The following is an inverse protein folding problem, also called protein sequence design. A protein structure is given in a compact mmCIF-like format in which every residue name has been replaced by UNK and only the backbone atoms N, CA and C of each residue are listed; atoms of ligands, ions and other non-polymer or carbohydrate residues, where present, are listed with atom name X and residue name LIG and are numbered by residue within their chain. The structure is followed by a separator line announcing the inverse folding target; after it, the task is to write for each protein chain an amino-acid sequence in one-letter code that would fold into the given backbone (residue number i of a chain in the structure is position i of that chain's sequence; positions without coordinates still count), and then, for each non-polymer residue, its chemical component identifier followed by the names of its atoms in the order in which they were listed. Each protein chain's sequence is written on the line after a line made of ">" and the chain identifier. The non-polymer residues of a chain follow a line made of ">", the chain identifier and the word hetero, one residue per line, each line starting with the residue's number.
data_IF_399329713885
#
_entry.id   IF_399329713885
#
_cell.length_a   1.000
_cell.length_b   1.000
_cell.length_c   1.000
_cell.angle_alpha   90.00
_cell.angle_beta   90.00
_cell.angle_gamma   90.00
#
_symmetry.space_group_name_H-M   'P 1'
#
loop_
_entity.id
_entity.type
_entity.pdbx_description
1 polymer ?
#
# COMPACT_ATOMS: atom_id res chain seq x y z
N UNK A 1 -1.42 -17.34 5.98
CA UNK A 1 -2.82 -17.56 4.99
C UNK A 1 -3.53 -16.93 5.91
N UNK A 2 -4.89 -16.28 5.42
CA UNK A 2 -6.01 -15.98 5.53
C UNK A 2 -7.23 -16.30 5.46
N UNK A 3 -8.47 -16.46 6.43
CA UNK A 3 -9.75 -16.81 6.00
C UNK A 3 -10.37 -15.73 4.97
N UNK A 4 -11.64 -15.99 4.02
CA UNK A 4 -12.10 -15.24 3.25
C UNK A 4 -13.34 -14.44 4.32
N UNK A 5 -12.69 -13.03 4.05
CA UNK A 5 -13.53 -12.05 5.03
C UNK A 5 -14.64 -11.72 3.70
N UNK A 6 -16.00 -11.64 4.85
CA UNK A 6 -17.23 -11.60 4.42
C UNK A 6 -17.92 -10.16 4.43
N UNK A 7 -17.57 -9.47 4.88
CA UNK A 7 -18.01 -8.34 5.20
C UNK A 7 -16.97 -7.21 4.88
N UNK A 8 -15.90 -7.20 5.67
CA UNK A 8 -14.90 -5.89 5.33
C UNK A 8 -14.04 -6.60 4.36
N UNK A 9 -12.70 -5.62 4.44
CA UNK A 9 -11.66 -6.03 3.89
C UNK A 9 -11.11 -7.44 2.86
N UNK A 10 -12.50 -7.51 2.04
CA UNK A 10 -12.91 -8.50 0.90
C UNK A 10 -11.91 -8.54 -0.08
N UNK A 11 -11.32 -9.75 -0.72
CA UNK A 11 -10.68 -10.04 -1.92
C UNK A 11 -11.44 -9.87 -2.51
N UNK A 12 -10.56 -9.21 -4.11
CA UNK A 12 -11.44 -9.11 -5.36
C UNK A 12 -10.62 -10.67 -5.99
N UNK A 13 -11.57 -11.17 -6.64
CA UNK A 13 -10.95 -12.33 -7.84
C UNK A 13 -10.62 -11.44 -9.14
N UNK A 14 -9.31 -11.91 -9.38
CA UNK A 14 -8.86 -11.86 -10.52
C UNK A 14 -8.98 -12.87 -11.55
N UNK A 15 -8.87 -14.10 -11.22
CA UNK A 15 -9.46 -14.89 -12.27
C UNK A 15 -9.96 -16.27 -10.89
N UNK A 16 -10.27 -17.21 -11.69
CA UNK A 16 -10.85 -18.65 -11.11
C UNK A 16 -12.03 -18.25 -10.55
N UNK A 17 -12.18 -18.73 -8.90
CA UNK A 17 -13.02 -18.49 -8.27
C UNK A 17 -12.88 -18.50 -6.42
N UNK A 18 -13.59 -18.13 -5.56
CA UNK A 18 -13.37 -18.08 -4.00
C UNK A 18 -13.10 -19.75 -3.94
N UNK A 19 -12.58 -20.10 -2.75
CA UNK A 19 -12.15 -21.66 -2.15
C UNK A 19 -13.14 -21.86 -1.65
N UNK A 20 -14.05 -22.81 -1.42
CA UNK A 20 -15.39 -22.99 -0.74
C UNK A 20 -14.87 -24.69 -0.03
N UNK A 21 -13.98 -25.30 0.07
CA UNK A 21 -13.86 -26.49 0.48
C UNK A 21 -12.37 -26.85 1.46
N UNK A 22 -12.23 -27.05 2.12
CA UNK A 22 -10.97 -27.18 2.99
C UNK A 22 -9.68 -27.22 2.53
N UNK A 23 -9.40 -27.92 1.36
CA UNK A 23 -8.75 -28.26 0.35
C UNK A 23 -8.64 -27.42 -0.70
N UNK A 24 -9.11 -26.32 -0.62
CA UNK A 24 -9.49 -25.01 -1.99
C UNK A 24 -8.16 -24.05 -1.24
N UNK A 25 -7.28 -23.30 -2.29
CA UNK A 25 -6.42 -22.21 -2.05
C UNK A 25 -6.75 -21.25 -3.27
N UNK A 26 -7.04 -19.97 -3.02
CA UNK A 26 -6.54 -19.16 -4.05
C UNK A 26 -5.40 -17.96 -3.61
N UNK A 27 -4.69 -17.91 -4.27
CA UNK A 27 -3.28 -17.28 -4.63
C UNK A 27 -3.65 -15.93 -4.72
N UNK A 28 -2.02 -14.97 -4.16
CA UNK A 28 -2.12 -13.55 -4.36
C UNK A 28 -2.16 -13.63 -6.46
N UNK A 29 -2.43 -12.94 -6.70
CA UNK A 29 -2.85 -12.49 -8.11
C UNK A 29 -1.43 -12.54 -9.25
N UNK A 30 0.16 -12.09 -8.21
CA UNK A 30 1.73 -12.09 -8.66
C UNK A 30 1.61 -13.40 -9.34
N UNK A 31 1.28 -14.50 -8.31
CA UNK A 31 1.45 -15.99 -8.44
C UNK A 31 0.84 -16.48 -9.95
N UNK A 32 0.02 -15.94 -10.77
CA UNK A 32 -0.68 -16.11 -11.36
C UNK A 32 0.78 -16.42 -12.94
N UNK A 33 1.41 -16.01 -12.70
CA UNK A 33 2.98 -16.33 -13.46
C UNK A 33 3.88 -17.43 -13.33
N UNK A 34 3.11 -18.17 -12.53
CA UNK A 34 3.93 -19.15 -11.70
C UNK A 34 2.77 -20.64 -11.32
N UNK A 35 1.81 -20.25 -11.56
CA UNK A 35 0.79 -21.34 -11.09
C UNK A 35 -0.49 -21.12 -11.54
N UNK A 36 -1.24 -21.97 -12.22
CA UNK A 36 -2.48 -22.11 -12.77
C UNK A 36 -3.18 -22.59 -12.03
N UNK A 37 -4.66 -22.18 -12.36
CA UNK A 37 -5.53 -23.27 -11.81
C UNK A 37 -6.27 -24.85 -11.81
N UNK A 38 -6.16 -25.38 -10.78
CA UNK A 38 -6.33 -27.25 -10.35
C UNK A 38 -4.49 -27.36 -10.00
N UNK A 39 -4.01 -26.93 -10.21
CA UNK A 39 -2.35 -26.69 -9.41
C UNK A 39 -2.26 -27.28 -8.17
N UNK A 40 -1.99 -28.22 -7.67
CA UNK A 40 -1.95 -28.35 -6.23
C UNK A 40 -0.38 -28.01 -6.05
N UNK A 41 -0.48 -27.41 -4.35
CA UNK A 41 0.41 -26.24 -3.63
C UNK A 41 0.33 -27.14 -2.22
N UNK A 42 1.56 -27.57 -2.02
CA UNK A 42 2.10 -27.81 -0.57
C UNK A 42 2.87 -27.22 0.12
N UNK A 43 2.81 -26.66 1.38
CA UNK A 43 3.08 -26.11 2.91
C UNK A 43 3.79 -26.16 3.75
N UNK A 44 4.73 -25.65 4.61
CA UNK A 44 5.75 -26.44 5.46
C UNK A 44 5.08 -25.42 6.57
N UNK A 45 3.97 -25.72 7.78
CA UNK A 45 3.59 -24.74 8.82
C UNK A 45 5.33 -24.92 9.73
N UNK A 46 5.67 -23.59 10.44
CA UNK A 46 6.54 -23.35 11.45
C UNK A 46 6.69 -23.29 12.65
N UNK A 47 5.42 -24.54 12.97
CA UNK A 47 4.99 -24.14 14.51
C UNK A 47 4.34 -25.83 14.54
N UNK A 48 5.17 -26.79 15.14
CA UNK A 48 4.56 -28.30 15.65
C UNK A 48 3.18 -28.20 15.48
N UNK A 49 2.18 -27.43 16.06
CA UNK A 49 0.65 -27.29 15.70
C UNK A 49 0.54 -26.05 14.83
N UNK A 50 0.78 -26.10 13.79
CA UNK A 50 0.04 -25.20 12.74
C UNK A 50 -0.74 -25.18 12.23
N UNK A 51 -1.80 -24.00 12.38
CA UNK A 51 -3.32 -23.83 12.38
C UNK A 51 -3.94 -24.65 11.43
N UNK A 52 -3.36 -25.23 10.28
CA UNK A 52 -4.32 -25.16 9.26
C UNK A 52 -4.29 -27.03 9.54
N UNK A 53 -5.61 -27.74 9.43
CA UNK A 53 -5.99 -28.62 9.13
C UNK A 53 -5.04 -29.43 7.82
N UNK A 54 -5.21 -29.01 6.68
CA UNK A 54 -4.31 -29.88 5.90
C UNK A 54 -2.89 -28.98 5.17
N UNK A 55 -2.15 -29.14 4.55
CA UNK A 55 -1.21 -28.82 4.47
C UNK A 55 -1.15 -28.69 2.54
N UNK A 56 -1.52 -29.41 2.03
CA UNK A 56 -1.66 -29.40 0.68
C UNK A 56 -3.18 -28.54 0.13
N UNK A 57 -3.14 -28.22 -0.81
CA UNK A 57 -4.63 -27.82 -1.66
C UNK A 57 -4.72 -27.27 -2.74
N UNK A 58 -5.32 -27.75 -3.39
CA UNK A 58 -5.78 -27.21 -4.95
C UNK A 58 -5.94 -25.50 -5.30
N UNK A 59 -5.20 -25.23 -6.16
CA UNK A 59 -5.57 -23.67 -6.08
C UNK A 59 -6.76 -23.52 -6.93
N UNK A 60 -7.62 -22.86 -6.57
CA UNK A 60 -8.87 -22.47 -7.42
C UNK A 60 -9.23 -21.03 -7.94
N UNK A 61 -8.63 -20.07 -7.38
CA UNK A 61 -8.81 -18.93 -8.04
C UNK A 61 -7.07 -18.12 -7.54
N UNK A 62 -7.10 -16.84 -7.80
CA UNK A 62 -6.16 -15.52 -8.08
C UNK A 62 -6.87 -14.78 -7.54
N UNK A 63 -6.20 -13.68 -6.17
CA UNK A 63 -6.90 -12.70 -6.01
C UNK A 63 -6.25 -11.24 -5.24
N UNK A 64 -6.75 -10.10 -5.72
CA UNK A 64 -6.28 -9.35 -4.83
C UNK A 64 -6.63 -9.04 -3.22
N UNK A 65 -5.91 -8.71 -2.61
CA UNK A 65 -6.09 -8.00 -1.39
C UNK A 65 -6.91 -6.44 -1.09
N UNK A 66 -7.56 -6.34 -0.60
CA UNK A 66 -7.98 -4.76 -0.08
C UNK A 66 -7.30 -4.22 1.01
N UNK A 67 -6.07 -5.01 1.36
CA UNK A 67 -5.73 -4.48 2.53
C UNK A 67 -4.21 -4.71 2.20
N UNK A 68 -3.47 -5.44 1.64
CA UNK A 68 -2.07 -5.72 1.03
C UNK A 68 -2.21 -4.65 0.37
N UNK A 69 -1.85 -3.68 -0.14
CA UNK A 69 -1.88 -2.98 -1.19
C UNK A 69 -0.57 -3.84 -2.41
N UNK A 70 0.70 -3.61 -1.83
CA UNK A 70 1.81 -3.93 -2.74
C UNK A 70 1.39 -4.90 -3.15
N UNK A 71 2.05 -5.22 -4.87
CA UNK A 71 2.17 -6.58 -4.87
C UNK A 71 3.51 -7.12 -5.07
N UNK A 72 4.37 -6.42 -4.86
CA UNK A 72 6.52 -6.68 -4.68
C UNK A 72 6.92 -7.01 -2.93
N UNK A 73 6.05 -5.87 -2.41
CA UNK A 73 6.50 -5.69 -0.84
C UNK A 73 5.51 -5.90 0.17
N UNK A 74 5.16 -7.30 0.97
CA UNK A 74 4.85 -7.27 1.61
C UNK A 74 5.22 -7.04 3.28
N UNK A 75 6.58 -6.96 3.43
CA UNK A 75 7.03 -6.63 4.87
C UNK A 75 7.71 -7.92 5.26
N UNK A 76 7.76 -7.83 6.28
CA UNK A 76 9.07 -8.44 7.10
C UNK A 76 7.91 -10.11 7.86
N UNK A 77 8.72 -11.56 8.10
CA UNK A 77 7.99 -12.45 8.64
C UNK A 77 8.57 -12.85 9.97
N UNK A 78 8.46 -13.07 11.02
CA UNK A 78 8.79 -14.49 12.50
C UNK A 78 9.14 -15.44 11.60
N UNK A 79 8.54 -15.95 10.58
CA UNK A 79 8.75 -17.32 10.56
C UNK A 79 9.72 -17.58 8.82
N UNK A 80 10.68 -18.12 8.44
CA UNK A 80 11.43 -18.16 7.14
C UNK A 80 12.31 -17.44 7.17
N UNK A 81 12.89 -16.96 6.16
CA UNK A 81 14.03 -16.48 5.74
C UNK A 81 13.50 -14.87 6.06
N UNK A 82 12.45 -14.66 7.20
CA UNK A 82 12.34 -13.02 7.40
C UNK A 82 11.41 -12.16 6.67
N UNK A 83 10.90 -12.85 5.33
CA UNK A 83 10.46 -11.73 4.47
C UNK A 83 9.34 -12.71 3.63
N UNK A 84 7.95 -11.78 3.94
CA UNK A 84 6.92 -11.91 3.67
C UNK A 84 6.43 -11.53 2.03
N UNK A 85 6.49 -12.44 1.18
CA UNK A 85 6.47 -12.42 -0.41
C UNK A 85 4.94 -12.73 -0.67
N UNK A 86 4.00 -13.45 -0.14
CA UNK A 86 2.93 -13.63 -0.33
C UNK A 86 1.66 -13.85 0.71
N UNK A 87 0.59 -13.70 -0.19
CA UNK A 87 -0.33 -14.01 0.95
C UNK A 87 -1.18 -14.91 -0.10
N UNK A 88 -1.82 -15.69 0.60
CA UNK A 88 -3.48 -16.78 -0.12
C UNK A 88 -4.92 -16.71 0.92
N UNK A 89 -5.61 -17.42 0.38
CA UNK A 89 -7.23 -17.56 1.14
C UNK A 89 -7.43 -18.39 0.90
N UNK A 90 -7.94 -19.15 1.96
CA UNK A 90 -8.57 -20.56 2.58
C UNK A 90 -9.96 -20.29 3.27
N UNK A 91 -10.99 -21.18 3.00
CA UNK A 91 -12.01 -20.98 4.04
C UNK A 91 -12.03 -21.41 4.95
N UNK A 92 -12.72 -20.78 5.61
CA UNK A 92 -12.83 -20.80 7.73
C UNK A 92 -12.45 -22.18 8.06
N UNK A 93 -13.17 -23.34 7.18
CA UNK A 93 -13.34 -24.74 7.14
C UNK A 93 -12.02 -25.20 7.66
N UNK A 94 -10.56 -25.10 6.74
CA UNK A 94 -9.52 -25.06 6.72
C UNK A 94 -8.80 -24.85 8.04
N UNK A 95 -9.10 -24.13 8.83
CA UNK A 95 -8.56 -24.09 9.84
C UNK A 95 -8.42 -24.74 11.42
N UNK A 96 -7.82 -25.21 11.65
CA UNK A 96 -7.41 -25.80 13.11
C UNK A 96 -7.68 -25.01 14.39
N UNK A 97 -8.89 -24.06 14.27
CA UNK A 97 -8.94 -23.75 15.45
C UNK A 97 -10.15 -22.91 15.82
N UNK A 98 -11.19 -23.13 16.71
CA UNK A 98 -12.40 -23.00 17.08
C UNK A 98 -12.85 -21.16 17.44
N UNK A 99 -11.62 -20.77 17.16
CA UNK A 99 -11.71 -19.18 17.66
C UNK A 99 -10.93 -18.63 16.28
N UNK A 100 -11.23 -17.08 16.63
CA UNK A 100 -10.78 -16.08 15.23
C UNK A 100 -9.62 -15.60 16.06
N UNK A 101 -8.54 -15.63 15.25
CA UNK A 101 -7.20 -14.94 15.32
C UNK A 101 -7.18 -13.26 14.82
N UNK A 102 -8.29 -13.39 14.27
CA UNK A 102 -7.97 -11.74 13.61
C UNK A 102 -9.70 -10.98 13.74
N UNK A 103 -9.66 -9.68 14.18
CA UNK A 103 -10.75 -8.68 14.20
C UNK A 103 -10.49 -7.85 13.43
N UNK A 104 -11.27 -7.72 12.23
CA UNK A 104 -11.25 -6.27 11.65
C UNK A 104 -12.40 -5.21 12.07
N UNK A 105 -11.91 -4.09 12.38
CA UNK A 105 -12.91 -2.73 12.69
C UNK A 105 -13.12 -1.61 11.75
N UNK A 106 -13.86 -1.09 11.74
CA UNK A 106 -14.53 -0.11 10.83
C UNK A 106 -14.93 0.36 11.67
N UNK A 107 -14.29 2.40 11.71
CA UNK A 107 -14.88 3.21 12.33
C UNK A 107 -15.27 4.14 11.59
N UNK A 108 -17.39 4.58 11.73
CA UNK A 108 -18.21 4.91 10.76
C UNK A 108 -17.76 6.52 10.58
N UNK A 109 -17.30 7.06 11.29
CA UNK A 109 -16.63 8.76 11.71
C UNK A 109 -15.58 8.66 11.07
N UNK A 110 -15.08 7.79 10.14
CA UNK A 110 -13.44 7.54 9.62
C UNK A 110 -14.01 7.73 8.05
N UNK A 111 -15.15 6.94 7.64
CA UNK A 111 -15.47 6.50 6.41
C UNK A 111 -15.27 7.19 4.92
N UNK A 112 -15.49 8.67 5.27
CA UNK A 112 -15.86 9.68 4.53
C UNK A 112 -14.48 10.66 4.46
N UNK A 113 -13.53 10.22 5.43
CA UNK A 113 -12.24 11.40 5.22
C UNK A 113 -11.27 10.47 4.31
N UNK A 114 -10.51 11.41 3.68
CA UNK A 114 -9.34 11.12 3.26
C UNK A 114 -7.91 10.27 4.17
N UNK A 115 -8.19 8.71 3.56
CA UNK A 115 -7.43 8.07 4.54
C UNK A 115 -5.95 8.32 4.78
N UNK A 116 -5.45 8.88 3.85
CA UNK A 116 -4.10 9.88 3.80
C UNK A 116 -3.87 11.04 4.28
N UNK A 117 -5.13 11.87 5.08
CA UNK A 117 -4.77 12.87 5.29
C UNK A 117 -4.67 12.96 7.01
N UNK A 118 -3.88 14.22 6.93
CA UNK A 118 -3.52 14.33 8.68
C UNK A 118 -4.78 14.63 9.82
N UNK A 119 -5.77 14.84 9.53
CA UNK A 119 -7.07 14.81 9.94
C UNK A 119 -7.33 13.74 10.33
N UNK A 120 -7.53 12.27 9.46
CA UNK A 120 -7.32 10.93 9.38
C UNK A 120 -6.15 10.31 10.58
N UNK A 121 -4.89 10.72 10.31
CA UNK A 121 -4.19 9.36 10.54
C UNK A 121 -4.10 9.98 12.25
N UNK A 122 -4.31 11.07 12.69
CA UNK A 122 -4.40 11.44 14.37
C UNK A 122 -6.20 11.12 15.03
N UNK A 123 -6.96 11.43 14.04
CA UNK A 123 -8.19 10.22 15.08
C UNK A 123 -8.16 8.37 14.39
N UNK A 124 -7.22 8.18 13.69
CA UNK A 124 -7.11 6.42 13.55
C UNK A 124 -6.03 6.27 14.70
N UNK A 125 -5.20 7.47 15.20
CA UNK A 125 -4.36 6.52 16.01
C UNK A 125 -5.39 6.97 17.32
N UNK A 126 -5.85 8.16 17.85
CA UNK A 126 -6.65 8.13 18.80
C UNK A 126 -7.55 6.81 19.41
N UNK A 127 -7.87 6.21 17.80
CA UNK A 127 -8.86 5.01 17.95
C UNK A 127 -8.01 3.70 18.26
N UNK A 128 -7.24 3.28 17.47
CA UNK A 128 -6.02 2.65 18.08
C UNK A 128 -5.49 2.59 19.51
N UNK A 129 -5.34 3.46 20.30
CA UNK A 129 -4.94 3.42 21.12
C UNK A 129 -6.38 4.00 22.50
N UNK A 130 -7.32 3.98 22.07
CA UNK A 130 -8.28 3.80 23.12
C UNK A 130 -8.79 2.45 22.57
N UNK A 131 -8.32 1.58 21.98
CA UNK A 131 -8.34 0.24 21.41
C UNK A 131 -7.48 -1.03 22.15
N UNK A 132 -6.13 -0.61 22.54
CA UNK A 132 -5.15 -0.97 23.09
C UNK A 132 -5.38 -0.82 24.51
N UNK A 133 -6.11 0.48 25.24
CA UNK A 133 -6.39 0.63 26.44
C UNK A 133 -7.60 -0.26 27.30
N UNK A 134 -8.69 -0.48 25.72
CA UNK A 134 -9.67 -1.15 26.46
C UNK A 134 -9.16 -2.49 26.48
N UNK A 135 -8.17 -3.09 25.72
CA UNK A 135 -7.55 -4.59 25.53
C UNK A 135 -6.25 -4.93 26.17
N UNK A 136 -6.57 -4.19 27.43
CA UNK A 136 -5.25 -4.08 28.22
C UNK A 136 -4.53 -5.47 29.02
N UNK A 137 -6.15 -5.57 29.51
CA UNK A 137 -6.28 -6.90 30.70
C UNK A 137 -6.42 -8.08 30.17
N UNK A 138 -7.29 -7.94 28.74
CA UNK A 138 -7.53 -9.32 28.03
C UNK A 138 -6.78 -10.65 28.00
N UNK A 139 -5.09 -10.03 28.05
CA UNK A 139 -4.23 -11.19 27.72
C UNK A 139 -4.15 -11.99 28.98
N UNK A 140 -4.30 -11.54 30.64
CA UNK A 140 -4.48 -12.08 31.86
C UNK A 140 -5.65 -12.71 31.75
N UNK A 141 -6.61 -11.74 31.40
CA UNK A 141 -7.91 -12.59 31.65
C UNK A 141 -8.07 -14.04 31.22
N UNK A 142 -8.00 -13.98 29.76
CA UNK A 142 -7.65 -15.08 28.64
C UNK A 142 -6.76 -16.07 28.96
N UNK A 143 -5.21 -15.69 29.78
CA UNK A 143 -4.52 -16.61 30.38
C UNK A 143 -5.49 -17.18 31.46
N UNK A 144 -6.11 -16.77 32.37
CA UNK A 144 -6.83 -17.26 34.01
C UNK A 144 -7.48 -18.26 32.85
N UNK A 145 -8.55 -17.87 32.20
CA UNK A 145 -9.66 -18.67 31.73
C UNK A 145 -9.21 -20.12 31.06
N UNK A 146 -8.35 -20.06 29.72
CA UNK A 146 -7.25 -21.05 29.58
C UNK A 146 -7.01 -22.16 30.53
N UNK A 147 -6.03 -21.48 31.69
CA UNK A 147 -5.33 -22.32 32.89
C UNK A 147 -6.87 -22.85 33.51
N UNK A 148 -7.53 -22.14 33.84
CA UNK A 148 -8.94 -22.64 34.58
C UNK A 148 -9.38 -23.83 33.72
N UNK A 149 -9.73 -23.74 32.26
CA UNK A 149 -10.05 -24.68 31.27
C UNK A 149 -9.72 -26.18 31.09
N UNK A 150 -8.05 -26.01 31.40
CA UNK A 150 -6.76 -26.80 31.65
C UNK A 150 -6.88 -27.53 32.57
N UNK A 151 -6.82 -26.72 33.58
CA UNK A 151 -6.95 -27.16 34.90
C UNK A 151 -7.78 -28.33 35.23
N UNK A 152 -9.43 -27.97 34.70
CA UNK A 152 -10.49 -29.01 34.77
C UNK A 152 -10.26 -29.71 33.64
N UNK A 153 -9.74 -30.00 33.27
CA UNK A 153 -9.13 -31.47 32.13
C UNK A 153 -8.17 -32.03 33.07
N UNK A 154 -7.22 -31.34 33.41
CA UNK A 154 -5.98 -32.16 34.26
C UNK A 154 -6.87 -32.72 35.63
N UNK A 155 -7.59 -32.40 35.76
CA UNK A 155 -8.58 -32.89 37.29
C UNK A 155 -9.30 -33.94 36.97
N UNK A 156 -10.01 -34.06 35.95
CA UNK A 156 -11.11 -34.94 35.25
C UNK A 156 -10.19 -36.50 35.12
N UNK A 157 -9.14 -35.80 34.21
CA UNK A 157 -7.84 -37.11 33.97
C UNK A 157 -7.35 -37.43 35.05
N UNK A 158 -6.95 -36.86 36.10
CA UNK A 158 -6.29 -37.26 37.08
C UNK A 158 -7.15 -38.13 38.18
N UNK A 159 -8.44 -38.00 38.44
CA UNK A 159 -9.65 -38.88 38.94
C UNK A 159 -10.08 -40.31 38.06
N UNK A 160 -9.18 -40.08 36.74
CA UNK A 160 -9.87 -41.39 36.04
C UNK A 160 -8.06 -42.31 36.52
N UNK A 161 -7.42 -41.67 36.75
CA UNK A 161 -6.07 -42.40 37.07
C UNK A 161 -5.94 -43.25 38.25
N UNK A 162 -6.34 -41.93 39.32
CA UNK A 162 -6.61 -42.25 40.72
C UNK A 162 -7.65 -43.85 40.53
N UNK A 163 -8.82 -44.12 39.87
CA UNK A 163 -9.93 -44.70 39.84
C UNK A 163 -9.31 -46.10 38.70
N UNK A 164 -8.16 -45.84 38.48
CA UNK A 164 -7.72 -47.06 36.87
C UNK A 164 -6.24 -47.76 38.28
N UNK A 165 -6.03 -46.87 38.78
CA UNK A 165 -5.29 -47.48 40.14
C UNK A 165 -5.76 -48.23 41.19
N UNK A 166 -6.63 -47.69 41.63
CA UNK A 166 -7.93 -48.35 42.63
C UNK A 166 -8.19 -49.99 42.23
N UNK A 167 -8.85 -49.59 40.68
CA UNK A 167 -9.34 -51.24 40.04
C UNK A 167 -8.00 -51.86 39.81
N UNK A 168 -6.46 -51.26 39.87
CA UNK A 168 -5.49 -52.05 39.40
C UNK A 168 -5.30 -52.41 40.86
N UNK A 169 -5.40 -52.44 41.85
CA UNK A 169 -4.47 -53.16 43.25
C UNK A 169 -6.00 -53.81 43.96
N UNK A 170 -7.39 -53.26 43.11
CA UNK A 170 -8.55 -54.58 43.79
C UNK A 170 -7.90 -55.70 42.73
N UNK A 171 -7.68 -55.70 41.70
CA UNK A 171 -7.31 -56.85 40.51
C UNK A 171 -5.96 -57.60 41.65
N UNK A 172 -4.89 -56.85 41.41
CA UNK A 172 -4.29 -57.49 42.33
C UNK A 172 -4.13 -58.11 43.46
N UNK A 173 -4.81 -57.65 44.03
CA UNK A 173 -5.48 -58.56 45.46
C UNK A 173 -5.87 -59.56 45.16
N UNK A 174 -7.24 -59.59 44.32
CA UNK A 174 -8.09 -60.77 44.10
C UNK A 174 -7.21 -61.85 43.42
N UNK A 175 -6.07 -61.75 42.65
CA UNK A 175 -5.00 -62.24 42.20
C UNK A 175 -4.69 -63.19 42.87
N UNK A 176 -3.94 -62.95 43.91
CA UNK A 176 -3.52 -63.53 45.28
C UNK A 176 -4.45 -64.77 45.93
N UNK A 177 -5.74 -64.25 45.19
CA UNK A 177 -6.54 -65.85 46.04
C UNK A 177 -6.89 -66.76 44.56
N UNK A 178 -6.51 -66.39 43.70
CA UNK A 178 -6.58 -67.44 42.61
C UNK A 178 -5.35 -68.45 42.53
N UNK A 179 -6.05 -69.87 41.72
CA UNK A 179 -4.84 -70.87 41.20
C UNK A 179 -3.84 -70.13 40.22
N UNK A 180 -2.61 -70.88 40.73
CA UNK A 180 -1.32 -70.70 40.16
C UNK A 180 -1.27 -70.45 38.25
N UNK A 181 -2.42 -71.34 37.89
CA UNK A 181 -2.44 -71.57 36.43
C UNK A 181 -3.04 -70.39 35.88
N UNK A 182 -4.35 -69.76 36.78
CA UNK A 182 -4.93 -68.64 36.53
C UNK A 182 -4.22 -66.87 36.26
N UNK A 183 -3.24 -67.64 37.31
CA UNK A 183 -2.66 -66.24 37.98
C UNK A 183 -1.65 -66.13 36.54
N UNK A 184 -1.22 -66.69 36.38
CA UNK A 184 -0.07 -66.58 34.62
C UNK A 184 -0.93 -65.75 33.59
N UNK A 185 -2.20 -65.81 33.48
CA UNK A 185 -3.14 -65.38 32.65
C UNK A 185 -3.51 -63.90 32.76
N UNK A 186 -3.92 -63.85 34.27
CA UNK A 186 -3.96 -62.53 34.21
C UNK A 186 -2.82 -61.39 34.64
N UNK A 187 -1.39 -62.05 34.55
CA UNK A 187 -0.44 -60.93 34.78
C UNK A 187 0.00 -60.10 33.48
N UNK A 188 -0.43 -60.77 32.37
CA UNK A 188 -0.57 -59.45 31.36
C UNK A 188 -1.42 -58.48 31.31
N UNK A 189 -2.22 -58.45 31.94
CA UNK A 189 -3.75 -57.22 31.83
C UNK A 189 -3.22 -56.73 32.52
N UNK A 190 -2.26 -57.07 34.01
CA UNK A 190 -2.02 -56.48 34.77
C UNK A 190 -1.06 -55.48 34.70
N UNK A 191 0.18 -56.01 34.10
CA UNK A 191 1.52 -55.47 33.32
C UNK A 191 0.53 -54.60 32.12
N UNK A 192 0.11 -54.79 31.32
CA UNK A 192 -0.56 -53.52 30.36
C UNK A 192 -1.73 -52.50 31.13
N UNK A 193 -2.31 -53.13 32.22
CA UNK A 193 -3.14 -51.83 32.89
C UNK A 193 -1.96 -51.12 33.89
N UNK A 194 -1.13 -51.46 34.29
CA UNK A 194 0.04 -51.00 35.22
C UNK A 194 0.98 -49.74 33.98
N UNK A 195 1.25 -50.51 32.74
CA UNK A 195 2.10 -49.30 31.94
C UNK A 195 0.89 -48.09 31.36
N UNK A 196 0.03 -48.59 31.11
CA UNK A 196 -1.19 -47.07 31.03
C UNK A 196 -1.13 -46.45 31.66
N UNK A 197 -1.34 -46.64 33.23
CA UNK A 197 -1.38 -45.83 34.18
C UNK A 197 0.08 -45.13 34.22
N UNK A 198 1.08 -45.72 34.23
CA UNK A 198 2.36 -44.99 34.31
C UNK A 198 2.28 -43.55 32.50
N UNK A 199 1.66 -44.20 31.94
CA UNK A 199 1.63 -43.28 30.44
C UNK A 199 0.64 -42.14 30.69
N UNK A 200 -0.57 -42.23 31.69
CA UNK A 200 -1.31 -41.48 31.88
C UNK A 200 -0.68 -40.25 32.95
N UNK A 201 -0.24 -40.82 33.95
CA UNK A 201 0.91 -40.19 34.69
C UNK A 201 2.03 -39.17 34.26
N UNK A 202 2.48 -39.95 33.51
CA UNK A 202 3.23 -39.07 32.56
C UNK A 202 2.86 -38.07 31.66
N UNK A 203 1.43 -37.86 31.00
CA UNK A 203 1.32 -37.42 30.19
C UNK A 203 0.26 -35.77 30.97
N UNK A 204 -0.37 -36.53 32.59
CA UNK A 204 -0.63 -35.81 33.08
C UNK A 204 0.38 -34.43 33.92
N UNK A 205 1.79 -35.09 34.38
CA UNK A 205 2.42 -34.52 34.61
C UNK A 205 2.94 -33.23 33.67
N UNK A 206 3.37 -33.88 32.00
CA UNK A 206 3.17 -33.04 31.33
C UNK A 206 2.42 -31.90 31.29
N UNK A 207 0.78 -32.65 31.39
CA UNK A 207 0.25 -31.57 31.24
C UNK A 207 0.00 -30.00 32.51
N UNK A 208 0.82 -30.91 33.71
CA UNK A 208 0.95 -29.77 34.57
C UNK A 208 1.66 -28.66 34.66
N UNK A 209 2.83 -29.80 33.94
CA UNK A 209 4.17 -28.35 33.43
C UNK A 209 3.97 -27.47 31.99
N UNK A 210 3.37 -28.18 30.94
CA UNK A 210 2.78 -27.26 30.27
C UNK A 210 1.32 -26.55 30.78
N UNK A 211 0.92 -26.18 31.99
CA UNK A 211 0.00 -25.36 32.63
C UNK A 211 0.48 -24.32 32.85
N UNK A 212 1.51 -24.65 33.91
CA UNK A 212 2.46 -23.53 34.61
C UNK A 212 3.40 -22.73 33.44
N UNK A 213 3.62 -23.17 32.49
CA UNK A 213 4.52 -22.31 31.15
C UNK A 213 3.46 -21.86 30.60
N UNK A 214 2.19 -22.07 30.63
CA UNK A 214 1.41 -20.84 29.86
C UNK A 214 1.69 -19.42 29.64
N UNK A 215 1.80 -19.28 28.93
CA UNK A 215 2.25 -17.27 29.34
C UNK A 215 1.13 -16.49 28.36
N UNK A 216 1.11 -15.26 28.80
CA UNK A 216 -0.43 -14.29 28.28
C UNK A 216 -0.10 -14.44 27.13
N UNK A 217 -1.42 -15.40 25.97
CA UNK A 217 -1.90 -14.60 24.58
C UNK A 217 -2.05 -13.13 24.35
N UNK A 218 -1.17 -12.71 23.22
CA UNK A 218 -0.62 -11.39 22.41
C UNK A 218 -1.49 -10.93 21.51
N UNK A 219 -2.36 -9.80 22.44
CA UNK A 219 -3.33 -9.15 21.58
C UNK A 219 -1.95 -8.19 20.64
N UNK A 220 -2.11 -7.73 19.44
CA UNK A 220 -2.20 -6.62 18.66
C UNK A 220 -2.74 -6.19 18.30
N UNK A 221 -2.77 -4.44 17.98
CA UNK A 221 -3.31 -3.28 17.39
C UNK A 221 -3.26 -2.66 16.34
N UNK A 222 -3.56 -3.00 15.04
CA UNK A 222 -2.37 -2.34 14.14
C UNK A 222 -3.71 -1.50 12.88
N UNK A 223 -3.25 -0.58 12.35
CA UNK A 223 -3.69 0.22 11.29
C UNK A 223 -3.57 -0.16 9.93
N UNK A 224 -3.90 0.33 9.25
CA UNK A 224 -3.81 0.37 7.59
C UNK A 224 -2.05 0.33 7.34
N UNK A 225 -1.76 1.10 7.78
CA UNK A 225 0.12 1.47 8.01
C UNK A 225 0.34 0.67 8.22
N UNK A 226 0.25 0.20 9.57
CA UNK A 226 1.64 -0.55 10.40
C UNK A 226 0.96 -2.17 10.37
N UNK A 227 0.09 -2.88 10.27
CA UNK A 227 -0.49 -4.06 10.08
C UNK A 227 0.73 -4.81 9.23
N UNK A 228 1.11 -6.15 9.55
CA UNK A 228 2.32 -6.59 8.33
C UNK A 228 1.82 -7.00 7.28
N UNK A 229 2.19 -6.55 5.92
CA UNK A 229 1.78 -6.64 4.83
C UNK A 229 1.59 -5.35 4.00
N UNK A 230 1.14 -3.96 5.05
CA UNK A 230 0.73 -2.81 5.03
C UNK A 230 1.73 -2.35 4.42
N UNK A 231 3.17 -2.22 4.29
CA UNK A 231 4.20 -1.23 3.64
C UNK A 231 3.58 -0.76 2.12
N UNK A 232 2.60 -1.74 1.55
CA UNK A 232 2.58 -1.02 0.40
C UNK A 232 1.39 0.89 0.19
N UNK A 233 0.66 0.35 1.96
CA UNK A 233 -0.16 1.81 1.88
C UNK A 233 0.70 3.08 2.35
N UNK A 234 1.68 2.86 2.65
CA UNK A 234 2.72 3.38 3.50
C UNK A 234 3.44 3.90 2.17
N UNK A 235 3.55 3.32 1.09
CA UNK A 235 4.58 3.62 0.03
C UNK A 235 3.87 4.43 -0.75
N UNK A 236 2.49 4.43 -1.05
CA UNK A 236 1.65 4.51 -1.72
C UNK A 236 1.19 6.25 -1.17
N UNK A 237 1.29 6.22 0.12
CA UNK A 237 1.06 7.30 0.84
C UNK A 237 2.33 8.54 0.46
N UNK A 238 3.58 7.87 1.16
CA UNK A 238 4.52 8.72 0.56
C UNK A 238 4.77 8.68 -1.14
N UNK A 239 4.45 8.22 -1.71
CA UNK A 239 4.65 8.16 -3.21
C UNK A 239 4.27 9.25 -3.58
N UNK A 240 2.71 9.34 -3.20
CA UNK A 240 1.45 10.31 -3.75
C UNK A 240 1.92 11.85 -2.73
N UNK A 241 2.13 11.85 -1.90
CA UNK A 241 2.67 13.30 -1.39
C UNK A 241 4.07 13.43 -1.92
N UNK A 242 4.95 12.90 -2.21
CA UNK A 242 6.35 13.30 -2.65
C UNK A 242 5.86 13.94 -4.16
N UNK A 243 5.38 13.43 -5.11
CA UNK A 243 4.86 13.80 -6.40
C UNK A 243 4.28 15.00 -6.18
N UNK A 244 2.97 15.11 -5.69
CA UNK A 244 2.47 16.41 -5.03
C UNK A 244 3.14 17.77 -4.80
N UNK A 245 4.42 17.06 -3.82
CA UNK A 245 5.31 18.23 -3.58
C UNK A 245 6.21 18.49 -4.53
N UNK A 246 6.60 17.96 -5.40
CA UNK A 246 7.53 18.20 -7.16
C UNK A 246 6.22 18.92 -7.95
N UNK A 247 4.98 18.43 -8.13
CA UNK A 247 4.04 19.22 -8.52
C UNK A 247 3.76 20.65 -8.18
N UNK A 248 4.29 21.20 -7.19
CA UNK A 248 3.58 22.11 -6.21
C UNK A 248 4.75 23.24 -6.82
N UNK A 249 5.94 22.87 -7.02
CA UNK A 249 7.19 23.82 -7.08
C UNK A 249 7.95 23.64 -8.18
N UNK A 250 7.95 22.62 -9.01
CA UNK A 250 8.41 22.33 -10.00
C UNK A 250 7.71 23.45 -11.35
N UNK A 251 6.51 23.14 -11.55
CA UNK A 251 5.92 24.35 -12.62
C UNK A 251 6.64 26.16 -12.42
N UNK A 252 6.40 26.46 -10.97
CA UNK A 252 7.27 27.75 -11.01
C UNK A 252 8.31 27.77 -11.68
N UNK A 253 9.33 26.98 -11.82
CA UNK A 253 10.53 27.06 -12.13
C UNK A 253 10.77 26.91 -13.55
N UNK A 254 9.97 25.77 -13.89
CA UNK A 254 9.81 25.81 -15.31
C UNK A 254 9.01 26.79 -15.90
N UNK A 255 7.80 27.76 -15.25
CA UNK A 255 7.23 29.01 -15.51
C UNK A 255 8.01 29.90 -16.16
N UNK A 256 8.82 29.95 -14.99
CA UNK A 256 10.22 31.38 -15.05
C UNK A 256 11.58 31.42 -15.90
N UNK A 257 11.50 30.17 -16.35
CA UNK A 257 12.52 29.59 -17.12
C UNK A 257 11.88 29.77 -18.72
N UNK A 258 10.86 29.31 -18.49
CA UNK A 258 10.26 29.43 -20.22
C UNK A 258 9.61 31.18 -20.65
N UNK A 259 9.03 31.91 -19.76
CA UNK A 259 9.01 33.32 -19.41
C UNK A 259 10.12 34.06 -20.02
N UNK A 260 11.63 33.68 -19.53
CA UNK A 260 12.37 34.36 -19.64
C UNK A 260 13.19 33.86 -21.13
N UNK A 261 12.64 32.48 -21.44
CA UNK A 261 13.39 32.61 -22.91
C UNK A 261 12.02 33.34 -23.85
N UNK A 262 10.81 32.71 -23.46
CA UNK A 262 9.78 33.55 -24.53
C UNK A 262 9.69 35.04 -24.39
N UNK A 263 10.01 35.70 -23.58
CA UNK A 263 10.71 37.32 -23.39
C UNK A 263 11.73 37.43 -24.20
N UNK A 264 13.03 36.93 -24.58
CA UNK A 264 13.85 36.86 -25.38
C UNK A 264 13.48 36.49 -26.43
N UNK A 265 13.05 35.48 -26.88
CA UNK A 265 12.48 34.86 -28.59
C UNK A 265 11.48 35.83 -28.82
N UNK A 266 10.71 36.65 -27.79
CA UNK A 266 9.54 38.05 -28.71
C UNK A 266 10.69 39.63 -28.58
N UNK A 267 11.52 38.95 -27.54
CA UNK A 267 12.12 40.49 -28.07
C UNK A 267 12.92 40.62 -29.64
N UNK A 268 13.58 39.09 -29.61
CA UNK A 268 14.33 39.20 -31.08
C UNK A 268 13.60 39.44 -32.20
N UNK A 269 12.33 38.54 -32.05
CA UNK A 269 11.29 38.57 -33.07
C UNK A 269 10.98 40.38 -33.19
N UNK A 270 10.72 40.96 -32.60
CA UNK A 270 10.07 42.40 -32.58
C UNK A 270 11.52 43.48 -33.46
N UNK A 271 12.48 42.73 -32.92
CA UNK A 271 13.65 43.17 -33.24
C UNK A 271 13.93 43.02 -34.64
N UNK A 272 13.94 42.01 -35.37
CA UNK A 272 14.35 41.26 -36.32
C UNK A 272 13.18 41.74 -37.48
N UNK A 273 11.87 42.53 -36.96
CA UNK A 273 10.86 42.91 -37.66
C UNK A 273 10.85 44.64 -37.81
N UNK A 274 12.18 44.94 -37.08
CA UNK A 274 12.02 46.68 -37.18
C UNK A 274 11.97 47.43 -38.49
N UNK A 275 12.92 47.15 -39.60
CA UNK A 275 12.51 47.48 -40.79
C UNK A 275 11.29 47.64 -41.22
N UNK A 276 10.79 46.45 -41.13
CA UNK A 276 9.45 45.91 -41.76
C UNK A 276 8.47 46.59 -41.10
N UNK A 277 8.69 47.07 -39.91
CA UNK A 277 7.83 47.85 -39.23
C UNK A 277 8.11 49.62 -39.09
N UNK A 278 9.43 49.99 -39.77
CA UNK A 278 9.67 51.15 -40.05
C UNK A 278 9.04 51.66 -41.47
N UNK A 279 9.65 50.49 -42.54
CA UNK A 279 8.10 50.51 -43.69
C UNK A 279 7.14 51.05 -43.88
N UNK A 280 5.91 50.10 -43.13
CA UNK A 280 4.53 50.41 -42.62
C UNK A 280 4.21 51.71 -41.92
N UNK A 281 5.18 52.19 -41.14
CA UNK A 281 4.94 53.84 -40.40
C UNK A 281 5.05 54.79 -41.56
N UNK A 282 6.16 54.79 -43.00
CA UNK A 282 6.23 55.36 -43.34
C UNK A 282 4.99 55.06 -44.91
N UNK A 283 4.50 54.27 -44.92
CA UNK A 283 3.32 54.22 -45.84
C UNK A 283 2.27 54.90 -44.99
N UNK A 284 2.28 55.05 -43.61
CA UNK A 284 0.75 56.24 -43.38
C UNK A 284 0.32 54.85 -41.94
N UNK A 285 0.94 53.71 -42.27
CA UNK A 285 -0.15 52.82 -40.69
C UNK A 285 0.18 53.87 -39.27
N UNK A 286 -0.40 53.82 -38.42
CA UNK A 286 -0.63 53.70 -37.46
C UNK A 286 0.38 53.20 -36.37
N UNK A 287 0.94 53.38 -35.40
CA UNK A 287 1.76 52.63 -34.49
C UNK A 287 1.11 51.24 -33.90
N UNK A 288 -0.34 51.28 -33.27
CA UNK A 288 -1.09 50.74 -32.60
C UNK A 288 -1.36 49.35 -34.13
N UNK A 289 -1.58 49.88 -35.58
CA UNK A 289 -1.49 48.78 -36.62
C UNK A 289 -0.66 48.24 -36.60
N UNK A 290 0.77 48.57 -36.35
CA UNK A 290 2.02 47.82 -36.11
C UNK A 290 2.55 46.77 -35.29
N UNK A 291 1.87 47.64 -33.65
CA UNK A 291 1.73 46.60 -32.50
C UNK A 291 1.04 45.46 -32.45
N UNK A 292 -0.32 45.36 -33.31
CA UNK A 292 -1.14 44.50 -33.19
C UNK A 292 -0.68 43.49 -33.90
N UNK A 293 0.36 43.08 -34.69
CA UNK A 293 0.71 42.23 -35.49
C UNK A 293 1.45 41.11 -35.09
N UNK A 294 2.23 41.97 -33.92
CA UNK A 294 3.47 41.30 -32.97
C UNK A 294 2.39 40.70 -31.62
N UNK A 295 1.35 41.20 -31.33
CA UNK A 295 0.42 41.31 -30.14
C UNK A 295 -0.26 39.61 -30.57
N UNK A 296 -0.46 39.62 -31.87
CA UNK A 296 -1.79 38.72 -32.93
C UNK A 296 -0.66 37.08 -32.71
N UNK A 297 0.54 37.39 -33.49
CA UNK A 297 1.30 36.80 -33.39
C UNK A 297 2.39 36.15 -32.18
N UNK A 298 2.10 36.57 -31.22
CA UNK A 298 2.05 36.21 -29.63
C UNK A 298 1.28 35.40 -28.76
N UNK A 299 0.07 36.15 -29.57
CA UNK A 299 -1.49 35.22 -28.52
C UNK A 299 -1.53 33.57 -29.25
N UNK A 300 -1.05 33.98 -30.98
CA UNK A 300 -1.60 32.55 -31.69
C UNK A 300 -0.80 31.32 -30.70
N UNK A 301 1.12 32.04 -31.04
CA UNK A 301 2.01 31.01 -30.67
C UNK A 301 1.32 30.26 -29.08
N UNK A 302 1.69 31.12 -28.11
CA UNK A 302 1.05 31.33 -27.16
C UNK A 302 -0.02 30.31 -26.56
N UNK A 303 -0.88 30.37 -27.74
CA UNK A 303 -2.42 29.54 -27.43
C UNK A 303 -2.34 28.25 -27.99
N UNK A 304 -1.48 27.95 -29.15
CA UNK A 304 -1.03 27.01 -30.19
C UNK A 304 -0.60 25.93 -28.74
N UNK A 305 0.51 26.71 -28.28
CA UNK A 305 2.05 26.05 -27.06
C UNK A 305 1.20 25.46 -25.81
N UNK A 306 0.05 26.23 -25.72
CA UNK A 306 -0.59 25.95 -24.06
C UNK A 306 -1.54 24.93 -24.41
N UNK A 307 -2.59 24.82 -25.44
CA UNK A 307 -3.60 23.72 -25.87
C UNK A 307 -2.89 22.58 -26.16
N UNK A 308 -1.57 22.46 -26.64
CA UNK A 308 -0.60 20.86 -27.08
C UNK A 308 0.08 20.56 -25.61
N UNK A 309 0.37 21.86 -24.53
CA UNK A 309 0.81 21.53 -23.70
C UNK A 309 -0.31 21.19 -22.33
N UNK A 310 -1.29 22.02 -22.21
CA UNK A 310 -2.33 21.35 -21.62
C UNK A 310 -3.05 19.66 -21.94
N UNK A 311 -2.53 19.47 -23.01
CA UNK A 311 -3.18 17.98 -23.74
C UNK A 311 -1.90 16.91 -23.31
N UNK A 312 -0.61 17.48 -23.75
CA UNK A 312 0.34 16.75 -22.90
C UNK A 312 0.58 16.52 -21.64
N UNK A 313 0.25 17.00 -20.56
CA UNK A 313 0.52 17.08 -19.41
C UNK A 313 -0.74 16.58 -19.14
N UNK A 314 -2.29 16.74 -18.89
CA UNK A 314 -2.97 16.02 -18.70
C UNK A 314 -3.06 14.48 -19.10
N UNK A 315 -3.21 14.63 -20.34
CA UNK A 315 -3.53 12.90 -21.01
C UNK A 315 -1.92 12.32 -20.65
N UNK A 316 -0.49 12.65 -20.86
CA UNK A 316 0.66 11.24 -21.28
C UNK A 316 0.77 11.41 -19.74
N UNK A 317 1.54 12.89 -19.24
CA UNK A 317 2.27 13.09 -18.07
C UNK A 317 1.45 12.19 -17.05
N UNK A 318 -0.33 12.48 -16.76
CA UNK A 318 -0.90 12.66 -15.98
C UNK A 318 -0.69 10.75 -15.51
N UNK A 319 -1.14 10.18 -17.12
CA UNK A 319 -1.20 8.67 -17.14
C UNK A 319 0.18 7.40 -16.35
N UNK A 320 1.51 8.67 -16.87
CA UNK A 320 2.42 7.85 -16.85
C UNK A 320 3.03 7.58 -15.06
N UNK A 321 2.56 9.32 -14.44
CA UNK A 321 2.80 8.96 -13.18
C UNK A 321 1.63 8.37 -12.25
N UNK A 322 0.26 8.02 -12.99
CA UNK A 322 -0.51 7.35 -12.18
C UNK A 322 -0.27 6.03 -12.40
N UNK A 323 0.71 5.59 -13.49
CA UNK A 323 1.24 3.76 -13.94
C UNK A 323 2.37 3.74 -12.58
N UNK A 324 2.87 4.70 -12.85
CA UNK A 324 4.57 4.45 -12.06
C UNK A 324 3.97 4.38 -10.64
N UNK A 325 2.88 4.96 -9.70
CA UNK A 325 2.16 4.83 -8.28
C UNK A 325 1.38 3.44 -8.09
N UNK A 326 0.28 3.65 -8.92
CA UNK A 326 -0.37 2.52 -9.01
C UNK A 326 0.07 1.04 -9.13
N UNK A 327 1.00 0.97 -10.49
CA UNK A 327 1.26 -0.46 -10.90
C UNK A 327 1.66 -1.36 -10.22
N UNK A 328 2.43 -1.41 -8.96
CA UNK A 328 2.95 -1.85 -8.37
C UNK A 328 1.94 -2.18 -6.99
N UNK A 329 0.73 -1.67 -7.10
CA UNK A 329 -0.13 -1.89 -6.38
C UNK A 329 -1.44 -2.77 -6.86
N UNK A 330 -2.42 -3.46 -5.56
CA UNK A 330 -3.74 -4.02 -6.32
C UNK A 330 -4.59 -2.41 -5.97
N UNK A 331 -4.47 -1.23 -6.11
CA UNK A 331 -5.03 -0.31 -6.59
C UNK A 331 -5.58 -0.62 -8.09
N UNK A 332 -7.16 -0.38 -8.31
CA UNK A 332 -7.42 -0.21 -9.52
C UNK A 332 -7.09 0.74 -10.50
N UNK A 333 -7.83 1.17 -11.35
CA UNK A 333 -7.43 2.17 -13.17
C UNK A 333 -7.90 3.88 -11.29
N UNK A 334 -6.75 4.81 -11.80
CA UNK A 334 -6.88 6.24 -11.32
C UNK A 334 -7.81 6.98 -12.37
N UNK A 335 -8.65 7.57 -11.62
CA UNK A 335 -9.22 8.81 -12.34
C UNK A 335 -8.75 10.29 -12.64
N UNK A 336 -9.05 10.24 -13.71
CA UNK A 336 -8.60 11.70 -14.19
C UNK A 336 -9.28 12.53 -13.91
N UNK A 337 -9.13 13.85 -13.18
CA UNK A 337 -10.15 15.37 -13.05
C UNK A 337 -9.51 15.90 -13.92
N UNK A 338 -10.35 16.90 -14.73
CA UNK A 338 -10.09 17.87 -15.37
C UNK A 338 -9.86 19.11 -14.78
N UNK A 339 -9.03 19.69 -13.73
CA UNK A 339 -8.78 21.34 -13.37
C UNK A 339 -9.03 22.17 -13.84
N UNK A 340 -10.65 23.07 -14.64
CA UNK A 340 -10.55 24.16 -14.91
C UNK A 340 -10.11 25.18 -14.03
N UNK A 341 -9.80 25.51 -13.27
CA UNK A 341 -8.99 26.50 -12.45
C UNK A 341 -7.18 26.80 -12.42
N UNK A 342 -6.69 25.31 -12.69
CA UNK A 342 -5.13 25.17 -13.11
C UNK A 342 -5.22 25.32 -14.46
N UNK A 343 -5.96 25.34 -15.51
CA UNK A 343 -6.09 25.19 -16.38
C UNK A 343 -5.83 26.72 -16.93
N UNK A 344 -6.80 27.73 -16.76
CA UNK A 344 -7.32 29.40 -16.74
C UNK A 344 -5.77 29.54 -16.71
N UNK A 345 -5.56 29.80 -15.01
CA UNK A 345 -4.46 29.92 -14.99
C UNK A 345 -3.03 29.81 -15.32
N UNK A 346 -2.45 28.27 -15.84
CA UNK A 346 -2.36 28.34 -17.12
C UNK A 346 -1.92 29.39 -18.62
N UNK A 347 -3.12 29.48 -19.13
CA UNK A 347 -3.23 30.47 -20.19
C UNK A 347 -2.80 31.53 -19.71
N UNK A 348 -3.96 32.22 -18.80
CA UNK A 348 -3.16 33.40 -18.49
C UNK A 348 -1.90 33.42 -18.06
N UNK A 349 -0.69 32.59 -17.78
CA UNK A 349 0.41 32.70 -17.62
C UNK A 349 1.51 33.13 -18.86
N UNK A 350 1.06 31.68 -20.24
CA UNK A 350 1.33 31.44 -21.19
C UNK A 350 1.13 33.18 -22.07
N UNK A 351 0.31 33.61 -22.44
CA UNK A 351 -0.10 34.78 -22.78
C UNK A 351 0.74 36.03 -21.97
N UNK A 352 0.21 36.28 -20.87
CA UNK A 352 1.37 37.14 -19.89
C UNK A 352 3.11 36.81 -20.46
N UNK A 353 3.44 35.87 -20.65
CA UNK A 353 4.84 35.87 -21.20
C UNK A 353 5.17 35.79 -22.60
N UNK A 354 4.35 35.94 -23.41
CA UNK A 354 4.24 35.78 -24.84
C UNK A 354 3.81 37.69 -25.70
N UNK A 355 2.58 37.39 -24.57
CA UNK A 355 2.42 38.93 -25.35
C UNK A 355 2.28 40.28 -24.55
N UNK A 356 2.83 40.08 -23.14
CA UNK A 356 3.46 40.89 -22.94
C UNK A 356 4.64 41.95 -23.34
N UNK A 357 5.59 40.65 -23.58
CA UNK A 357 7.05 41.50 -24.25
C UNK A 357 6.73 41.88 -25.51
N UNK A 358 6.33 41.32 -26.31
CA UNK A 358 5.80 41.86 -27.35
C UNK A 358 5.16 43.10 -27.69
N UNK A 359 4.00 43.80 -26.39
CA UNK A 359 3.39 44.60 -26.77
C UNK A 359 4.74 45.77 -25.93
N UNK A 360 5.34 45.71 -25.07
CA UNK A 360 6.03 46.30 -24.49
C UNK A 360 7.42 47.00 -25.14
N UNK A 361 7.86 45.85 -26.07
CA UNK A 361 9.13 46.03 -26.88
C UNK A 361 8.56 46.75 -28.41
N UNK A 362 7.31 46.29 -28.73
CA UNK A 362 6.86 46.84 -29.87
C UNK A 362 6.47 48.63 -29.70
N UNK A 363 5.90 48.98 -28.70
CA UNK A 363 5.69 50.33 -28.32
C UNK A 363 6.91 50.85 -27.70
N UNK A 364 7.65 50.30 -27.35
CA UNK A 364 9.31 51.22 -27.19
C UNK A 364 9.88 51.53 -29.00
N UNK A 365 9.90 50.64 -29.62
CA UNK A 365 10.45 50.80 -30.55
C UNK A 365 10.61 51.48 -31.67
N UNK A 366 8.32 51.32 -31.88
CA UNK A 366 7.40 52.23 -32.54
C UNK A 366 7.43 53.84 -32.10
N UNK A 367 8.23 54.13 -30.86
CA UNK A 367 8.22 55.42 -30.79
C UNK A 367 9.01 56.45 -31.19
N UNK A 368 9.82 55.46 -31.69
CA UNK A 368 11.21 56.30 -32.39
C UNK A 368 10.78 56.76 -34.14
N UNK A 369 11.20 58.35 -34.27
CA UNK A 369 11.66 58.71 -35.72
C UNK A 369 11.25 57.24 -37.05
N UNK A 370 10.31 57.62 -37.91
CA UNK A 370 10.91 56.21 -39.19
C UNK A 370 11.77 56.02 -39.42
N UNK A 371 12.66 57.36 -39.82
CA UNK A 371 14.06 57.28 -40.22
C UNK A 371 15.14 56.39 -39.65
N UNK A 372 14.95 56.09 -38.29
CA UNK A 372 15.59 55.71 -37.35
C UNK A 372 15.07 54.49 -37.58
N UNK A 373 13.99 53.77 -38.02
CA UNK A 373 13.93 52.51 -37.93
C UNK A 373 14.09 51.58 -38.92
N UNK A 374 14.74 52.76 -40.00
CA UNK A 374 15.08 52.15 -41.28
C UNK A 374 16.77 51.87 -40.92
N UNK A 375 17.38 52.26 -39.93
CA UNK A 375 18.34 52.16 -39.63
C UNK A 375 18.65 50.25 -39.31
N UNK A 376 20.00 49.87 -39.33
CA UNK A 376 19.93 48.57 -38.46
C UNK A 376 19.95 48.68 -37.15
N UNK A 377 19.76 48.06 -36.24
CA UNK A 377 19.97 48.60 -34.77
C UNK A 377 21.27 48.00 -34.68
N UNK A 378 22.01 49.60 -33.72
CA UNK A 378 23.49 49.45 -33.46
C UNK A 378 23.45 48.43 -32.65
N UNK A 379 25.21 47.61 -32.83
CA UNK A 379 25.61 46.66 -32.14
C UNK A 379 25.59 46.66 -30.31
N UNK A 380 24.67 45.93 -29.84
CA UNK A 380 24.75 46.44 -28.49
C UNK A 380 26.49 46.23 -27.85
N UNK A 381 26.58 47.16 -27.36
CA UNK A 381 27.94 47.93 -26.33
C UNK A 381 28.91 46.77 -26.04
N UNK A 382 29.37 46.28 -27.11
CA UNK A 382 30.54 44.92 -26.57
C UNK A 382 30.97 45.37 -25.32
N UNK A 383 31.18 44.75 -24.48
CA UNK A 383 31.84 44.48 -23.27
C UNK A 383 33.42 44.61 -23.91
N UNK A 384 34.02 45.97 -23.33
CA UNK A 384 35.22 46.36 -23.31
C UNK A 384 36.23 44.98 -22.67
N UNK A 385 36.31 44.85 -23.27
CA UNK A 385 37.55 43.37 -23.29
C UNK A 385 39.08 43.70 -22.58
N UNK A 386 39.05 43.53 -21.10
CA UNK A 386 40.25 43.84 -20.62
C UNK A 386 41.41 43.09 -21.10
N UNK A 387 41.75 43.64 -22.59
CA UNK A 387 43.05 43.18 -23.24
C UNK A 387 44.35 44.37 -23.03
N UNK A 388 45.20 43.92 -22.52
CA UNK A 388 46.50 44.54 -22.17
C UNK A 388 46.88 46.13 -22.07
N UNK A 389 47.70 46.48 -21.31
CA UNK A 389 48.60 47.14 -21.03
C UNK A 389 49.73 46.15 -20.89
N UNK A 390 51.29 46.31 -20.71
CA UNK A 390 51.68 45.93 -20.63
C UNK A 390 52.18 46.44 -19.27
#
# INVERSE_FOLDING_TARGET
>A
MFSNSKRISKYEIVSGAYPKTSDEIALASTMQKKYHLGDEISFTQSDEQGILKKTTFKVVGFVNSSEILSKSSLGTSSAGNGVLKYYAVVPESAFDSDFYTIARIRYNDLKNLNPFSETYKKKIAKKEKALEDLLSDNPSQRLAQLKSETQTSIDANQAKVDAAKSQLEAQKATLTQLPNEQQLAAQDSINQAQAQITESEKQLDDAKVNLDAMKEPTYATYTRSSFPGGGGYQTYASSTSSIGSIGNVFPIVLYVVAALVTFTTMTRFVDEERTNSGVLKALGYSNSDVIIKFVIYGFVASMTGTILGIFAGHYILSRIIAEIVTGDTTLGSTTYYFYWSYTLIAIVFALVSAVLPAFIIARKELSEKPSQLLLPKPPVKGSKSFLRAY
#
